data_IF_027424020946
#
_entry.id   IF_027424020946
#
_cell.length_a   1.000
_cell.length_b   1.000
_cell.length_c   1.000
_cell.angle_alpha   90.00
_cell.angle_beta   90.00
_cell.angle_gamma   90.00
#
_symmetry.space_group_name_H-M   'P 1'
#
loop_
_entity.id
_entity.type
_entity.pdbx_description
1 polymer ?
#
# COMPACT_ATOMS: atom_id res chain seq x y z
N UNK A 1 43.94 8.03 -25.38
CA UNK A 1 44.35 8.57 -24.31
C UNK A 1 42.93 9.10 -23.47
N UNK A 2 42.54 7.87 -22.41
CA UNK A 2 42.66 7.93 -21.25
C UNK A 2 41.74 8.87 -20.76
N UNK A 3 41.55 8.21 -19.35
CA UNK A 3 41.06 7.21 -18.18
C UNK A 3 40.37 8.18 -17.22
N UNK A 4 38.96 7.35 -16.70
CA UNK A 4 38.93 6.53 -15.41
C UNK A 4 38.65 6.74 -14.02
N UNK A 5 38.10 6.61 -13.51
CA UNK A 5 37.69 6.60 -12.07
C UNK A 5 36.12 7.12 -11.52
N UNK A 6 35.60 6.21 -11.53
CA UNK A 6 35.44 5.20 -10.74
C UNK A 6 35.43 5.18 -9.30
N UNK A 7 34.42 4.90 -8.58
CA UNK A 7 34.26 4.73 -6.87
C UNK A 7 32.61 4.33 -6.65
N UNK A 8 32.50 3.06 -6.57
CA UNK A 8 32.01 2.11 -5.71
C UNK A 8 31.84 2.45 -4.38
N UNK A 9 30.24 1.90 -4.12
CA UNK A 9 29.85 1.55 -2.66
C UNK A 9 29.03 1.01 -2.96
N UNK A 10 29.45 -0.63 -3.09
CA UNK A 10 28.31 -1.99 -2.88
C UNK A 10 28.43 -2.30 -0.83
N UNK A 11 27.03 -2.63 -0.70
CA UNK A 11 27.18 -3.29 0.18
C UNK A 11 25.70 -4.12 -0.04
N UNK A 12 26.52 -5.50 0.38
CA UNK A 12 25.20 -6.32 0.06
C UNK A 12 24.44 -7.21 1.27
N UNK A 13 23.64 -8.20 0.96
CA UNK A 13 23.49 -9.38 2.03
C UNK A 13 22.52 -9.30 2.79
N UNK A 14 21.32 -10.57 2.62
CA UNK A 14 20.48 -10.99 3.44
C UNK A 14 18.98 -11.13 3.12
N UNK A 15 19.28 -12.65 2.36
CA UNK A 15 18.18 -13.18 2.21
C UNK A 15 17.28 -13.76 2.90
N UNK A 16 16.32 -14.17 2.69
CA UNK A 16 15.63 -15.51 3.34
C UNK A 16 14.48 -15.64 3.88
N UNK A 17 13.15 -16.07 3.03
CA UNK A 17 12.00 -17.40 4.08
C UNK A 17 11.40 -16.78 4.60
N UNK A 18 10.17 -16.97 3.65
CA UNK A 18 8.24 -17.50 3.95
C UNK A 18 7.72 -17.58 5.07
N UNK A 19 6.87 -17.18 4.91
CA UNK A 19 5.62 -17.72 5.94
C UNK A 19 4.27 -16.96 5.73
N UNK A 20 3.13 -17.29 5.23
CA UNK A 20 1.83 -16.77 4.94
C UNK A 20 1.44 -17.41 6.33
N UNK A 21 0.51 -16.37 6.99
CA UNK A 21 -0.51 -17.37 7.96
C UNK A 21 -2.03 -16.25 7.53
N UNK A 22 -2.58 -16.79 6.82
CA UNK A 22 -4.29 -16.22 7.17
C UNK A 22 -4.50 -16.59 8.64
N UNK A 23 -4.97 -15.30 9.07
CA UNK A 23 -6.34 -15.33 10.44
C UNK A 23 -6.68 -13.87 10.32
N UNK A 24 -8.03 -13.66 10.05
CA UNK A 24 -9.37 -13.47 10.54
C UNK A 24 -9.12 -11.74 11.27
N UNK A 25 -9.27 -10.90 10.43
CA UNK A 25 -9.10 -9.44 11.37
C UNK A 25 -10.62 -9.00 12.00
N UNK A 26 -10.86 -9.59 12.70
CA UNK A 26 -11.75 -9.21 13.39
C UNK A 26 -11.57 -7.97 14.21
N UNK A 27 -12.64 -7.14 14.65
CA UNK A 27 -12.60 -5.91 15.10
C UNK A 27 -11.90 -5.66 16.18
N UNK A 28 -11.32 -4.88 16.98
CA UNK A 28 -11.19 -4.42 18.11
C UNK A 28 -11.96 -3.85 18.96
N UNK A 29 -12.85 -4.89 19.21
CA UNK A 29 -14.17 -4.44 20.47
C UNK A 29 -13.34 -3.45 21.76
N UNK A 30 -14.17 -2.76 22.09
CA UNK A 30 -14.03 -1.95 23.37
C UNK A 30 -13.67 -2.51 24.53
N UNK A 31 -12.22 -1.98 25.48
CA UNK A 31 -12.51 -2.77 26.67
C UNK A 31 -13.69 -2.09 28.07
N UNK A 32 -14.66 -3.02 27.82
CA UNK A 32 -15.14 -3.02 28.69
C UNK A 32 -14.81 -3.00 30.01
N UNK A 33 -14.50 -1.90 31.01
CA UNK A 33 -13.82 -2.11 31.94
C UNK A 33 -15.17 -1.80 33.13
N UNK A 34 -15.87 -3.03 33.07
CA UNK A 34 -16.05 -3.34 34.50
C UNK A 34 -16.11 -4.60 35.84
N UNK A 35 -14.80 -3.88 36.38
CA UNK A 35 -14.29 -4.80 37.26
C UNK A 35 -14.02 -3.31 38.50
N UNK A 36 -15.02 -4.40 39.68
CA UNK A 36 -15.47 -3.40 40.66
C UNK A 36 -14.35 -4.65 41.58
N UNK A 37 -12.95 -4.33 41.34
CA UNK A 37 -12.23 -4.76 42.31
C UNK A 37 -12.19 -4.65 43.99
N UNK A 38 -12.84 -4.51 44.79
CA UNK A 38 -12.53 -4.47 46.46
C UNK A 38 -11.32 -4.77 46.46
N UNK A 39 -10.35 -4.47 46.25
CA UNK A 39 -8.51 -4.21 47.12
C UNK A 39 -8.73 -3.46 48.97
N UNK A 40 -9.44 -4.67 49.74
CA UNK A 40 -8.90 -4.30 50.87
C UNK A 40 -7.39 -4.01 50.71
N UNK A 41 -7.00 -2.92 50.83
CA UNK A 41 -5.56 -2.33 51.63
C UNK A 41 -5.76 -1.69 52.62
N UNK A 42 -4.89 -2.18 53.65
CA UNK A 42 -4.43 -1.69 54.58
C UNK A 42 -5.35 -0.08 55.28
N UNK A 43 -5.50 -0.15 55.93
CA UNK A 43 -5.55 0.97 57.49
C UNK A 43 -4.57 0.15 57.81
N UNK A 44 -3.44 0.99 57.85
CA UNK A 44 -1.88 0.77 58.51
C UNK A 44 -1.09 1.98 57.99
N UNK A 45 -0.91 2.86 58.91
CA UNK A 45 0.14 3.78 58.97
C UNK A 45 -0.08 5.14 58.39
N UNK A 46 -0.70 5.81 59.57
CA UNK A 46 -0.59 6.96 59.93
C UNK A 46 0.60 6.88 60.80
N UNK A 47 1.47 7.63 60.88
CA UNK A 47 2.43 8.61 61.64
C UNK A 47 3.90 7.07 62.01
N UNK A 48 4.33 7.00 61.29
CA UNK A 48 6.00 6.93 61.23
C UNK A 48 6.43 7.82 60.61
N UNK A 49 6.22 9.26 61.21
CA UNK A 49 6.55 10.35 60.93
C UNK A 49 7.46 10.47 62.05
N UNK A 50 8.95 10.56 61.13
CA UNK A 50 10.18 10.61 61.83
C UNK A 50 10.43 12.19 62.51
N UNK A 51 10.21 11.31 63.67
CA UNK A 51 10.10 12.71 65.00
C UNK A 51 11.44 13.32 65.38
N UNK A 52 12.80 12.52 64.72
CA UNK A 52 13.92 13.28 64.19
C UNK A 52 13.98 14.57 63.51
N UNK A 53 13.36 14.76 62.25
CA UNK A 53 13.26 15.85 60.92
C UNK A 53 12.08 17.02 62.12
N UNK A 54 11.30 16.36 62.50
CA UNK A 54 10.01 17.02 63.26
C UNK A 54 11.03 17.99 64.68
N UNK A 55 11.81 17.41 65.40
CA UNK A 55 12.58 18.15 66.15
C UNK A 55 13.37 18.83 65.79
N UNK A 56 14.18 18.32 64.30
CA UNK A 56 15.68 19.46 64.13
C UNK A 56 14.94 20.85 63.61
N UNK A 57 13.50 20.54 62.27
CA UNK A 57 13.12 21.46 61.82
C UNK A 57 12.94 22.31 63.42
N UNK A 58 12.36 21.77 64.13
CA UNK A 58 11.94 23.25 65.39
C UNK A 58 12.69 23.68 66.01
N UNK A 59 13.91 23.11 66.05
CA UNK A 59 15.30 23.54 66.71
C UNK A 59 15.61 25.03 65.56
N UNK A 60 15.76 24.76 64.34
CA UNK A 60 15.96 25.44 63.02
C UNK A 60 15.18 26.58 63.20
N UNK A 61 13.93 26.38 63.20
CA UNK A 61 12.67 27.23 62.80
C UNK A 61 12.88 28.51 64.05
N UNK A 62 13.25 27.93 65.28
CA UNK A 62 13.47 28.90 66.77
C UNK A 62 14.61 29.11 66.34
N UNK A 63 15.51 29.06 65.50
CA UNK A 63 17.29 29.78 65.95
C UNK A 63 17.32 30.58 64.69
N UNK A 64 16.29 30.64 63.79
CA UNK A 64 16.40 31.12 62.60
C UNK A 64 15.59 33.08 62.89
N UNK A 65 16.07 33.68 61.95
CA UNK A 65 15.37 35.17 62.08
C UNK A 65 13.94 34.95 61.51
N UNK A 66 12.77 35.59 61.94
CA UNK A 66 11.58 35.77 61.60
C UNK A 66 11.26 36.16 60.20
N UNK A 67 11.83 37.41 60.24
CA UNK A 67 12.10 38.17 58.49
C UNK A 67 12.58 37.21 57.67
N UNK A 68 13.33 36.57 58.09
CA UNK A 68 14.40 35.98 56.73
C UNK A 68 13.28 34.90 56.73
N UNK A 69 12.81 34.11 57.90
CA UNK A 69 12.20 32.64 57.20
C UNK A 69 10.52 33.33 56.35
N UNK A 70 9.97 34.46 56.62
CA UNK A 70 8.82 35.25 56.62
C UNK A 70 9.11 35.44 54.60
N UNK A 71 10.18 35.95 54.47
CA UNK A 71 10.60 36.23 52.88
C UNK A 71 10.71 34.61 52.11
N UNK A 72 11.66 33.96 52.80
CA UNK A 72 11.92 32.41 52.30
C UNK A 72 10.52 31.82 52.10
N UNK A 73 9.17 31.57 53.17
CA UNK A 73 8.15 31.27 52.71
C UNK A 73 7.76 31.93 51.89
N UNK A 74 7.55 33.63 51.90
CA UNK A 74 7.03 34.19 50.91
C UNK A 74 7.41 33.91 49.43
N UNK A 75 8.92 33.58 49.07
CA UNK A 75 9.41 33.34 47.92
C UNK A 75 9.01 31.75 47.38
N UNK A 76 8.82 30.85 48.25
CA UNK A 76 8.37 29.79 48.26
C UNK A 76 6.89 29.01 47.61
N UNK A 77 5.94 30.32 47.97
CA UNK A 77 4.66 30.24 47.70
C UNK A 77 4.25 30.91 46.35
N UNK A 78 5.36 32.25 46.26
CA UNK A 78 5.25 32.53 45.05
C UNK A 78 5.51 31.54 43.70
N UNK A 79 6.79 31.00 43.99
CA UNK A 79 6.95 29.56 42.96
C UNK A 79 6.46 28.34 42.83
N UNK A 80 5.45 28.33 43.90
CA UNK A 80 4.67 27.36 44.22
C UNK A 80 3.46 27.68 43.04
N UNK A 81 3.07 29.09 43.29
CA UNK A 81 1.75 29.73 42.59
C UNK A 81 2.29 29.75 41.22
N UNK A 82 3.31 30.26 40.57
CA UNK A 82 3.79 29.87 39.07
C UNK A 82 4.24 28.89 39.14
N UNK A 83 4.48 27.99 39.41
CA UNK A 83 4.42 26.28 39.15
C UNK A 83 2.35 25.69 38.78
N UNK A 84 1.89 25.87 39.77
CA UNK A 84 0.47 25.38 40.24
C UNK A 84 -0.23 26.41 38.45
N UNK A 85 0.17 27.48 38.21
CA UNK A 85 -0.36 28.20 37.11
C UNK A 85 0.26 27.65 35.85
N UNK A 86 1.67 27.70 35.78
CA UNK A 86 2.24 26.78 34.57
C UNK A 86 1.63 25.15 34.40
N UNK A 87 1.46 23.91 35.39
CA UNK A 87 0.78 23.14 35.33
C UNK A 87 -0.75 23.33 34.72
N UNK A 88 -1.74 24.45 35.31
CA UNK A 88 -2.78 24.13 34.91
C UNK A 88 -2.73 24.45 33.38
N UNK A 89 -1.79 25.50 33.15
CA UNK A 89 -1.92 25.94 31.16
C UNK A 89 -1.44 24.31 30.66
N UNK A 90 -0.36 23.63 31.49
CA UNK A 90 0.14 22.56 29.82
C UNK A 90 -0.87 21.64 29.98
N UNK A 91 -1.79 20.83 31.48
CA UNK A 91 -2.80 20.66 31.46
C UNK A 91 -4.35 20.88 30.26
N UNK A 92 -4.14 21.94 30.41
CA UNK A 92 -5.32 22.72 29.34
C UNK A 92 -4.97 22.21 27.59
N UNK A 93 -3.42 22.88 27.79
CA UNK A 93 -3.25 22.39 26.17
C UNK A 93 -3.10 20.86 25.57
N UNK A 94 -2.93 20.13 26.76
CA UNK A 94 -2.61 18.56 26.86
C UNK A 94 -4.09 18.40 26.35
N UNK A 95 -5.26 18.36 27.16
CA UNK A 95 -6.58 18.41 26.73
C UNK A 95 -7.05 19.18 25.33
N UNK A 96 -6.58 20.03 24.90
CA UNK A 96 -7.08 20.65 23.98
C UNK A 96 -6.35 19.89 22.47
N UNK A 97 -5.31 19.51 22.73
CA UNK A 97 -4.59 18.57 21.35
C UNK A 97 -4.47 17.34 21.57
N UNK A 98 -5.16 16.90 22.88
CA UNK A 98 -5.91 15.12 23.08
C UNK A 98 -7.45 15.32 22.09
N UNK A 99 -7.97 16.26 22.41
CA UNK A 99 -9.29 16.43 21.53
C UNK A 99 -8.82 16.84 20.11
N UNK A 100 -8.53 17.84 20.01
CA UNK A 100 -8.38 17.73 18.29
C UNK A 100 -7.63 16.25 17.88
N UNK A 101 -6.44 15.48 18.20
CA UNK A 101 -6.31 14.68 18.11
C UNK A 101 -7.28 13.48 17.88
N UNK A 102 -8.33 12.67 18.94
CA UNK A 102 -9.21 12.34 18.76
C UNK A 102 -10.29 12.53 17.36
N UNK A 103 -10.38 14.16 17.36
CA UNK A 103 -11.20 14.34 16.24
C UNK A 103 -10.35 13.81 15.01
N UNK A 104 -9.02 14.13 14.94
CA UNK A 104 -8.12 13.56 13.71
C UNK A 104 -8.10 12.05 13.21
N UNK A 105 -7.78 11.27 14.52
CA UNK A 105 -8.00 10.36 14.35
C UNK A 105 -9.24 9.70 13.73
N UNK A 106 -10.82 10.42 13.99
CA UNK A 106 -12.29 9.98 13.66
C UNK A 106 -12.31 10.55 12.29
N UNK A 107 -11.68 11.62 11.96
CA UNK A 107 -12.18 11.77 10.53
C UNK A 107 -11.12 10.53 9.61
N UNK A 108 -9.81 10.77 10.33
CA UNK A 108 -8.89 10.02 9.18
C UNK A 108 -9.79 8.44 8.90
N UNK A 109 -10.42 7.65 9.92
CA UNK A 109 -11.06 6.70 9.67
C UNK A 109 -12.00 6.69 8.95
N UNK A 110 -12.86 7.48 8.94
CA UNK A 110 -13.70 8.11 7.82
C UNK A 110 -13.54 8.19 6.42
N UNK A 111 -12.27 9.29 6.72
CA UNK A 111 -11.76 9.15 5.14
C UNK A 111 -11.30 7.63 4.70
N UNK A 112 -10.36 6.23 5.59
CA UNK A 112 -9.99 5.67 5.14
C UNK A 112 -11.23 4.57 4.95
N UNK A 113 -12.38 4.49 5.53
CA UNK A 113 -13.97 3.37 4.85
C UNK A 113 -14.06 4.29 3.56
N UNK A 114 -14.28 5.53 3.33
CA UNK A 114 -14.85 6.13 2.52
C UNK A 114 -13.82 6.12 0.95
N UNK A 115 -12.27 5.50 1.18
CA UNK A 115 -11.43 5.35 0.37
C UNK A 115 -11.53 4.07 -0.43
N UNK A 116 -11.26 3.00 0.63
CA UNK A 116 -11.83 1.60 0.64
C UNK A 116 -13.45 1.21 -0.14
N UNK A 117 -14.51 1.70 0.37
CA UNK A 117 -15.54 2.08 -0.73
C UNK A 117 -15.37 3.02 -2.14
N UNK A 118 -14.95 3.82 -2.62
CA UNK A 118 -14.08 4.22 -3.69
C UNK A 118 -13.32 3.22 -4.46
N UNK A 119 -12.14 2.67 -4.11
CA UNK A 119 -11.50 1.40 -4.63
C UNK A 119 -12.33 0.67 -5.07
N UNK A 120 -13.53 0.07 -4.09
CA UNK A 120 -13.72 -1.32 -4.24
C UNK A 120 -15.05 -0.82 -5.53
N UNK A 121 -15.96 0.56 -5.38
CA UNK A 121 -16.70 0.71 -6.64
C UNK A 121 -15.78 0.66 -7.90
N UNK A 122 -14.27 1.46 -7.69
CA UNK A 122 -13.67 1.69 -9.13
C UNK A 122 -13.01 0.03 -9.39
N UNK A 123 -13.02 -0.44 -8.57
CA UNK A 123 -12.82 -1.81 -8.60
C UNK A 123 -14.03 -2.71 -10.05
N UNK A 124 -14.64 -2.46 -9.28
CA UNK A 124 -16.09 -3.39 -9.85
C UNK A 124 -16.31 -3.15 -11.23
N UNK A 125 -16.39 -1.80 -10.85
CA UNK A 125 -16.79 -0.97 -12.63
C UNK A 125 -15.44 -1.09 -13.47
N UNK A 126 -14.27 -1.53 -13.25
CA UNK A 126 -12.98 -1.09 -13.87
C UNK A 126 -13.37 -1.97 -15.54
N UNK A 127 -13.79 -2.43 -15.59
CA UNK A 127 -14.19 -2.84 -16.95
C UNK A 127 -15.29 -2.69 -17.90
N UNK A 128 -16.54 -1.70 -17.25
CA UNK A 128 -17.81 -1.68 -17.84
C UNK A 128 -17.39 -0.95 -18.94
N UNK A 129 -16.39 0.22 -19.25
CA UNK A 129 -16.25 0.88 -20.56
C UNK A 129 -15.83 -0.55 -21.63
N UNK A 130 -15.11 -1.32 -20.94
CA UNK A 130 -14.58 -2.06 -22.18
C UNK A 130 -15.96 -2.86 -22.43
N UNK A 131 -16.69 -3.68 -21.57
CA UNK A 131 -17.53 -4.34 -21.82
C UNK A 131 -18.59 -4.01 -23.15
N UNK A 132 -18.62 -2.57 -22.64
CA UNK A 132 -19.98 -1.88 -23.40
C UNK A 132 -19.31 -1.91 -24.34
N UNK A 133 -18.69 -1.59 -24.98
CA UNK A 133 -17.73 -1.57 -26.37
C UNK A 133 -17.83 -3.08 -26.95
N UNK A 134 -17.53 -3.96 -26.19
CA UNK A 134 -17.44 -5.69 -26.88
C UNK A 134 -19.10 -5.93 -27.06
N UNK A 135 -19.95 -5.20 -26.27
CA UNK A 135 -21.50 -5.46 -26.32
C UNK A 135 -21.85 -5.18 -28.23
N UNK A 136 -21.04 -4.15 -28.79
CA UNK A 136 -21.10 -4.16 -29.98
C UNK A 136 -21.19 -4.93 -31.28
N UNK A 137 -19.61 -5.54 -30.41
CA UNK A 137 -19.01 -6.45 -31.41
C UNK A 137 -20.20 -8.26 -31.68
N UNK A 138 -20.27 -8.04 -30.22
CA UNK A 138 -21.02 -9.26 -29.76
C UNK A 138 -22.57 -9.11 -30.91
N UNK A 139 -23.21 -7.76 -31.07
CA UNK A 139 -24.23 -7.85 -31.35
C UNK A 139 -23.71 -7.61 -32.96
N UNK A 140 -23.51 -7.41 -33.59
CA UNK A 140 -23.09 -7.81 -35.11
C UNK A 140 -22.26 -9.36 -34.95
N UNK A 141 -21.63 -10.11 -34.59
CA UNK A 141 -21.49 -11.38 -33.95
C UNK A 141 -23.09 -12.45 -34.37
N UNK A 142 -24.18 -11.63 -33.74
CA UNK A 142 -25.02 -12.20 -33.91
C UNK A 142 -26.24 -12.29 -34.70
N UNK A 143 -26.07 -10.94 -35.23
CA UNK A 143 -26.37 -10.80 -36.85
C UNK A 143 -25.81 -11.26 -38.08
N UNK A 144 -25.11 -11.72 -37.48
CA UNK A 144 -23.77 -12.44 -38.48
C UNK A 144 -24.43 -14.45 -38.44
N UNK A 145 -24.56 -14.95 -37.36
CA UNK A 145 -25.51 -15.79 -37.39
C UNK A 145 -27.15 -16.01 -37.86
N UNK A 146 -27.83 -14.99 -37.85
CA UNK A 146 -28.91 -14.55 -38.22
C UNK A 146 -28.99 -14.68 -40.03
N UNK A 147 -28.29 -14.64 -40.58
CA UNK A 147 -27.97 -14.84 -41.91
C UNK A 147 -28.85 -15.90 -42.73
N UNK A 148 -29.30 -15.86 -43.89
CA UNK A 148 -29.29 -16.98 -44.74
C UNK A 148 -28.84 -18.01 -45.03
N UNK A 149 -28.67 -19.50 -44.85
CA UNK A 149 -28.29 -20.73 -44.96
C UNK A 149 -27.55 -20.19 -46.35
N UNK A 150 -26.11 -20.18 -46.79
CA UNK A 150 -25.74 -19.79 -48.02
C UNK A 150 -25.43 -18.49 -48.16
N UNK A 151 -25.34 -17.59 -47.62
CA UNK A 151 -24.62 -16.05 -47.33
C UNK A 151 -22.78 -16.47 -47.51
N UNK A 152 -21.99 -15.42 -47.61
CA UNK A 152 -21.01 -15.37 -48.05
C UNK A 152 -20.80 -14.22 -46.60
N UNK A 153 -20.40 -15.02 -45.34
CA UNK A 153 -20.11 -14.11 -44.07
C UNK A 153 -18.70 -13.81 -44.14
N UNK A 154 -18.05 -13.87 -44.72
CA UNK A 154 -16.56 -13.68 -44.46
C UNK A 154 -16.52 -11.96 -44.60
N UNK A 155 -16.92 -11.25 -45.53
CA UNK A 155 -16.76 -9.94 -45.21
C UNK A 155 -17.08 -9.31 -43.89
N UNK A 156 -18.57 -10.12 -43.67
CA UNK A 156 -19.21 -9.13 -42.15
C UNK A 156 -18.46 -9.89 -40.82
N UNK A 157 -17.84 -11.04 -41.18
CA UNK A 157 -16.89 -11.08 -40.12
C UNK A 157 -15.24 -10.30 -40.06
N UNK A 158 -14.86 -10.11 -40.98
CA UNK A 158 -13.78 -9.12 -41.33
C UNK A 158 -14.20 -7.92 -40.58
N UNK A 159 -15.32 -7.37 -40.94
CA UNK A 159 -15.53 -6.29 -40.04
C UNK A 159 -15.64 -6.38 -39.10
N UNK A 160 -16.44 -7.16 -38.10
CA UNK A 160 -16.66 -7.55 -36.85
C UNK A 160 -15.42 -7.58 -36.16
N UNK A 161 -13.90 -8.20 -36.91
CA UNK A 161 -12.69 -8.32 -36.45
C UNK A 161 -11.94 -7.54 -36.51
N UNK A 162 -12.20 -6.28 -37.57
CA UNK A 162 -11.37 -4.95 -37.56
C UNK A 162 -12.27 -4.07 -36.64
N UNK A 163 -13.61 -4.18 -35.97
CA UNK A 163 -13.81 -3.55 -34.78
C UNK A 163 -13.58 -3.64 -33.87
N UNK A 164 -13.48 -5.39 -33.56
CA UNK A 164 -12.43 -6.20 -31.86
C UNK A 164 -11.19 -5.28 -31.87
N UNK A 165 -10.49 -4.84 -32.83
CA UNK A 165 -8.76 -4.52 -33.05
C UNK A 165 -9.04 -3.01 -32.73
N UNK A 166 -10.00 -2.61 -32.84
CA UNK A 166 -10.21 -1.22 -32.62
C UNK A 166 -11.11 -1.13 -31.64
N UNK A 167 -11.43 -1.61 -30.77
CA UNK A 167 -12.17 -1.93 -29.39
C UNK A 167 -10.65 -2.44 -28.31
N UNK A 168 -9.80 -3.03 -28.43
CA UNK A 168 -8.21 -3.38 -28.11
C UNK A 168 -7.37 -2.26 -28.32
N UNK A 169 -7.13 -1.45 -29.47
CA UNK A 169 -6.99 -0.44 -29.56
C UNK A 169 -6.86 0.44 -28.80
N UNK A 170 -8.19 1.10 -28.59
CA UNK A 170 -8.67 1.68 -27.94
C UNK A 170 -8.56 1.85 -26.38
N UNK A 171 -7.98 0.21 -25.64
CA UNK A 171 -8.22 0.07 -24.36
C UNK A 171 -6.20 -0.21 -24.32
N UNK A 172 -5.55 0.43 -25.23
CA UNK A 172 -3.90 0.30 -25.12
C UNK A 172 -3.23 -0.87 -25.38
N UNK A 173 -4.73 -2.04 -25.50
CA UNK A 173 -3.94 -3.51 -26.16
C UNK A 173 -3.44 -3.57 -27.18
N UNK A 174 -1.63 -4.09 -27.23
CA UNK A 174 -1.22 -3.88 -29.20
C UNK A 174 -1.26 -6.01 -28.72
N UNK A 175 -1.38 -6.33 -30.03
CA UNK A 175 -0.65 -7.39 -30.39
C UNK A 175 0.81 -7.80 -30.43
N UNK A 176 1.21 -8.41 -30.27
CA UNK A 176 2.33 -8.88 -30.33
C UNK A 176 2.78 -10.03 -31.41
N UNK A 177 3.13 -9.73 -33.08
CA UNK A 177 3.05 -10.30 -33.65
C UNK A 177 4.28 -10.21 -34.65
N UNK A 178 5.83 -10.58 -34.17
CA UNK A 178 7.03 -10.79 -34.41
C UNK A 178 7.25 -10.93 -36.17
N UNK A 179 7.65 -9.83 -37.20
CA UNK A 179 8.24 -10.58 -38.40
C UNK A 179 8.62 -12.11 -38.07
N UNK A 180 9.11 -12.59 -38.97
CA UNK A 180 10.04 -14.00 -39.10
C UNK A 180 11.51 -12.97 -39.74
N UNK A 181 12.45 -13.54 -38.99
CA UNK A 181 13.94 -12.73 -38.90
C UNK A 181 13.96 -11.80 -37.90
N UNK A 182 12.86 -11.11 -36.60
CA UNK A 182 13.31 -10.20 -35.59
C UNK A 182 13.41 -11.34 -34.52
N UNK A 183 14.46 -9.90 -33.75
CA UNK A 183 15.20 -10.40 -32.32
C UNK A 183 13.82 -10.99 -31.24
N UNK A 184 14.78 -12.26 -30.95
CA UNK A 184 13.64 -13.07 -29.82
C UNK A 184 13.59 -12.42 -28.64
N UNK A 185 12.48 -11.91 -28.26
CA UNK A 185 12.80 -10.90 -26.59
C UNK A 185 12.10 -12.06 -25.97
N UNK A 186 12.79 -12.29 -24.84
CA UNK A 186 12.24 -13.44 -23.85
C UNK A 186 10.77 -12.66 -22.83
N UNK A 187 10.83 -11.29 -22.43
CA UNK A 187 9.50 -10.58 -21.81
C UNK A 187 8.20 -11.03 -22.69
N UNK A 188 8.58 -10.72 -23.95
CA UNK A 188 7.25 -10.72 -24.90
C UNK A 188 7.31 -12.20 -25.45
N UNK A 189 7.89 -13.02 -25.63
CA UNK A 189 8.09 -14.11 -26.72
C UNK A 189 8.10 -15.71 -26.10
N UNK A 190 7.79 -16.51 -25.96
CA UNK A 190 7.53 -17.98 -25.77
C UNK A 190 8.37 -18.93 -26.93
N UNK A 191 9.39 -19.49 -26.47
CA UNK A 191 9.93 -20.18 -27.85
C UNK A 191 9.08 -21.62 -27.42
N UNK A 192 8.68 -22.11 -28.38
CA UNK A 192 7.91 -23.48 -28.18
C UNK A 192 8.95 -24.56 -29.04
N UNK A 193 9.25 -24.29 -29.45
CA UNK A 193 10.54 -24.83 -30.61
C UNK A 193 11.51 -24.36 -31.20
N UNK A 194 12.62 -24.93 -31.93
CA UNK A 194 13.96 -24.47 -32.40
C UNK A 194 13.59 -25.48 -34.42
N UNK A 195 14.25 -24.72 -34.80
CA UNK A 195 13.82 -25.08 -36.59
C UNK A 195 15.07 -24.71 -37.11
N UNK A 196 15.38 -25.92 -38.39
CA UNK A 196 16.41 -25.13 -39.25
C UNK A 196 15.43 -24.63 -40.38
N UNK A 197 15.81 -23.29 -40.52
CA UNK A 197 14.99 -22.17 -41.07
C UNK A 197 16.54 -21.45 -42.03
N UNK A 198 16.06 -20.46 -42.99
CA UNK A 198 16.54 -19.36 -43.35
C UNK A 198 17.01 -18.42 -42.91
N UNK A 199 16.38 -18.09 -41.82
CA UNK A 199 16.60 -16.78 -40.69
C UNK A 199 17.81 -16.97 -40.15
N UNK A 200 17.99 -16.05 -39.68
CA UNK A 200 19.51 -15.93 -38.68
C UNK A 200 19.51 -16.48 -37.61
N UNK A 201 20.61 -17.48 -37.15
CA UNK A 201 20.47 -18.18 -36.19
C UNK A 201 19.47 -17.18 -34.65
N UNK A 202 18.90 -17.99 -33.55
CA UNK A 202 17.88 -16.89 -32.76
C UNK A 202 17.38 -15.78 -32.93
N UNK A 203 16.55 -15.57 -34.43
CA UNK A 203 15.68 -15.42 -34.71
C UNK A 203 14.73 -15.75 -34.83
N UNK A 204 13.00 -14.66 -34.89
CA UNK A 204 11.76 -15.61 -34.97
C UNK A 204 12.04 -16.25 -36.24
N UNK A 205 11.31 -17.61 -36.70
CA UNK A 205 10.93 -17.95 -37.90
C UNK A 205 9.62 -17.80 -38.07
N UNK A 206 8.43 -18.31 -37.35
CA UNK A 206 6.76 -18.05 -37.33
C UNK A 206 6.62 -17.83 -35.93
N UNK A 207 5.37 -17.49 -35.89
CA UNK A 207 4.41 -17.11 -35.29
C UNK A 207 3.02 -17.98 -34.96
N UNK A 208 3.22 -19.25 -33.93
CA UNK A 208 1.93 -19.75 -33.88
C UNK A 208 1.30 -19.24 -33.57
N UNK A 209 1.27 -18.25 -32.30
CA UNK A 209 0.09 -17.79 -31.84
C UNK A 209 0.41 -16.22 -31.19
N UNK A 210 -0.27 -15.53 -31.57
CA UNK A 210 -0.03 -13.74 -31.59
C UNK A 210 0.04 -13.58 -30.08
N UNK A 211 0.66 -12.93 -29.35
CA UNK A 211 0.80 -12.45 -28.17
C UNK A 211 0.03 -11.12 -27.59
N UNK A 212 -0.03 -10.84 -26.86
CA UNK A 212 -0.80 -9.41 -26.33
C UNK A 212 -0.21 -8.81 -25.36
N UNK A 213 0.06 -7.22 -25.58
CA UNK A 213 0.27 -6.60 -24.34
C UNK A 213 -0.74 -5.28 -24.29
N UNK A 214 -0.90 -4.71 -22.73
CA UNK A 214 -1.77 -3.65 -22.63
C UNK A 214 -0.65 -2.75 -21.65
N UNK A 215 -0.57 -1.53 -22.30
CA UNK A 215 0.61 -0.40 -21.42
C UNK A 215 2.23 -1.12 -21.64
N UNK A 216 2.71 -1.49 -20.27
CA UNK A 216 3.97 -1.96 -19.97
C UNK A 216 3.93 -3.34 -19.59
N UNK A 217 2.56 -4.07 -19.38
CA UNK A 217 2.49 -5.31 -19.26
C UNK A 217 2.12 -6.31 -20.56
N UNK A 218 2.75 -7.13 -20.79
CA UNK A 218 2.66 -8.41 -21.41
C UNK A 218 1.19 -9.25 -20.62
N UNK A 219 -0.10 -9.45 -21.64
CA UNK A 219 -0.88 -10.01 -20.88
C UNK A 219 -0.82 -11.81 -21.24
N UNK A 220 -0.27 -11.88 -22.56
CA UNK A 220 -0.19 -13.44 -23.21
C UNK A 220 1.56 -13.05 -23.98
N UNK A 221 2.54 -13.65 -23.99
CA UNK A 221 3.51 -13.56 -24.63
C UNK A 221 3.32 -14.63 -26.12
N UNK A 222 4.28 -13.63 -27.15
CA UNK A 222 4.03 -14.70 -28.63
C UNK A 222 4.64 -15.79 -28.52
N UNK A 223 4.04 -16.75 -28.75
CA UNK A 223 4.21 -18.24 -29.16
C UNK A 223 5.13 -18.45 -30.54
N UNK A 224 6.15 -18.49 -30.61
CA UNK A 224 7.13 -18.57 -31.79
C UNK A 224 7.98 -19.49 -31.57
N UNK A 225 8.81 -19.92 -32.88
CA UNK A 225 9.71 -20.60 -32.99
C UNK A 225 10.40 -20.16 -33.59
N UNK A 226 11.58 -20.50 -33.59
CA UNK A 226 13.18 -19.90 -33.55
C UNK A 226 13.74 -20.48 -34.55
N UNK A 227 14.37 -19.71 -35.25
CA UNK A 227 16.03 -20.36 -35.96
C UNK A 227 16.61 -21.21 -35.19
N UNK A 228 17.05 -22.49 -35.60
CA UNK A 228 18.42 -22.79 -35.82
C UNK A 228 19.13 -22.91 -36.35
N UNK A 229 20.44 -22.65 -36.27
CA UNK A 229 21.73 -23.20 -37.57
C UNK A 229 21.61 -24.32 -37.78
N UNK A 230 21.55 -24.71 -38.92
CA UNK A 230 21.81 -26.12 -39.88
C UNK A 230 23.01 -26.48 -39.47
N UNK A 231 23.60 -27.47 -38.35
CA UNK A 231 24.82 -27.94 -38.56
C UNK A 231 25.46 -29.00 -39.39
N UNK A 232 25.58 -28.45 -40.61
CA UNK A 232 26.26 -29.73 -41.58
C UNK A 232 27.11 -30.39 -40.64
#
# INVERSE_FOLDING_TARGET
>A
MSENGSADGETPDGTAAEGDPSTDGAAPEAPDEGARGDTTDGTGGADGADAGTDGELRERVADADPEELAREIAALRERAQEAEERTAEAEAEVEELESRLKRKQADFQNFKKRMERKQERQRKHATEDLVERLLDVRDNLVRALDQDEGADLRPGLEKTLDQFDRVLDAEEVRTIDPEPGEDVDPERHEVLMRVDSEQPEGTVDDVHRQGYEMADRVLRPAQVTVAESSEE
#
